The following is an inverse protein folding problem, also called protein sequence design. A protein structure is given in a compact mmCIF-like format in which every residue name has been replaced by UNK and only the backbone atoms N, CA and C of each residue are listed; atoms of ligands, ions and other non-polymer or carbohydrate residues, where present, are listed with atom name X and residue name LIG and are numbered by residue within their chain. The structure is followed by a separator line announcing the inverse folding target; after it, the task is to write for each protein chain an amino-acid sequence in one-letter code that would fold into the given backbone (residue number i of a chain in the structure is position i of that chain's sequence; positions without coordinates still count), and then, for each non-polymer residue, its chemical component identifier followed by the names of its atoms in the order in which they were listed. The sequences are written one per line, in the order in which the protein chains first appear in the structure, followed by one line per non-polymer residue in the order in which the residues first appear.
data_IF_805935574729
#
_entry.id   IF_805935574729
#
_cell.length_a   1.000
_cell.length_b   1.000
_cell.length_c   1.000
_cell.angle_alpha   90.00
_cell.angle_beta   90.00
_cell.angle_gamma   90.00
#
_symmetry.space_group_name_H-M   'P 1'
#
loop_
_entity.id
_entity.type
_entity.pdbx_description
1 polymer ?
#
# COMPACT_ATOMS: atom_id res chain seq x y z
N UNK A 1 20.28 -11.26 3.61
CA UNK A 1 18.67 -10.66 3.23
C UNK A 1 18.01 -11.34 2.01
N UNK A 2 16.76 -11.26 2.07
CA UNK A 2 16.11 -12.17 0.50
C UNK A 2 16.50 -10.72 -0.34
N UNK A 3 16.76 -11.63 -1.85
CA UNK A 3 16.89 -10.62 -2.92
C UNK A 3 15.41 -9.87 -3.49
N UNK A 4 15.57 -9.18 -3.82
CA UNK A 4 14.05 -8.25 -4.08
C UNK A 4 14.58 -8.25 -5.58
N UNK A 5 12.92 -7.96 -6.02
CA UNK A 5 12.84 -6.46 -7.58
C UNK A 5 12.19 -5.76 -6.98
N UNK A 6 12.70 -4.45 -8.26
CA UNK A 6 11.86 -3.23 -8.06
C UNK A 6 10.68 -3.36 -9.13
N UNK A 7 9.77 -3.37 -8.63
CA UNK A 7 8.73 -2.47 -10.09
C UNK A 7 8.19 -1.38 -9.90
N UNK A 8 8.55 -0.14 -10.75
CA UNK A 8 8.07 1.02 -10.57
C UNK A 8 6.76 1.34 -11.68
N UNK A 9 5.73 1.76 -10.90
CA UNK A 9 4.74 2.01 -11.72
C UNK A 9 4.30 3.66 -11.30
N UNK A 10 4.03 4.32 -13.04
CA UNK A 10 3.95 5.50 -13.39
C UNK A 10 2.25 5.21 -12.88
N UNK A 11 1.71 6.40 -12.67
CA UNK A 11 0.39 7.17 -12.93
C UNK A 11 0.25 8.32 -13.59
N UNK A 12 -0.46 8.39 -14.73
CA UNK A 12 -0.71 9.55 -15.25
C UNK A 12 -0.91 11.11 -14.54
N UNK A 13 -1.69 10.73 -13.71
CA UNK A 13 -1.72 12.07 -12.57
C UNK A 13 -0.84 12.56 -12.24
N UNK A 14 0.53 11.59 -11.77
CA UNK A 14 1.19 11.86 -10.86
C UNK A 14 2.79 12.38 -12.20
N UNK A 15 2.20 12.13 -13.22
CA UNK A 15 3.60 12.35 -14.13
C UNK A 15 3.07 13.91 -15.12
N UNK A 16 1.83 14.08 -15.07
CA UNK A 16 0.90 15.13 -15.94
C UNK A 16 1.25 16.16 -14.64
N UNK A 17 1.07 15.70 -13.26
CA UNK A 17 0.64 16.25 -12.47
C UNK A 17 -1.13 16.63 -12.35
N UNK A 18 -1.75 17.28 -11.51
CA UNK A 18 -3.26 17.42 -11.33
C UNK A 18 -3.33 18.71 -11.24
N UNK A 19 -4.08 19.02 -11.50
CA UNK A 19 -4.82 20.65 -11.37
C UNK A 19 -6.34 20.09 -10.46
N UNK A 20 -6.95 21.17 -9.65
CA UNK A 20 -8.55 21.18 -9.19
C UNK A 20 -9.23 21.79 -10.07
N UNK A 21 -10.69 20.78 -10.25
CA UNK A 21 -11.89 21.79 -10.90
C UNK A 21 -12.21 22.70 -9.63
N UNK A 22 -13.29 23.56 -10.51
CA UNK A 22 -13.64 24.70 -9.71
C UNK A 22 -14.74 24.24 -8.34
N UNK A 23 -13.95 24.56 -7.28
CA UNK A 23 -14.65 24.63 -5.93
C UNK A 23 -14.48 23.18 -5.63
N UNK A 24 -13.02 22.79 -6.01
CA UNK A 24 -12.66 21.39 -5.41
C UNK A 24 -11.82 22.04 -3.11
N UNK A 25 -11.96 21.44 -2.59
CA UNK A 25 -11.78 21.55 -1.47
C UNK A 25 -10.53 20.39 -0.81
N UNK A 26 -10.00 21.02 0.24
CA UNK A 26 -8.85 20.26 0.47
C UNK A 26 -9.30 19.42 2.13
N UNK A 27 -8.58 18.98 3.01
CA UNK A 27 -9.29 17.60 3.70
C UNK A 27 -9.77 18.64 4.96
N UNK A 28 -9.41 19.89 5.05
CA UNK A 28 -9.89 20.69 6.15
C UNK A 28 -11.25 21.79 5.43
N UNK A 29 -11.75 21.57 4.38
CA UNK A 29 -12.45 22.46 3.94
C UNK A 29 -12.32 23.46 2.91
N UNK A 30 -10.90 23.85 2.86
CA UNK A 30 -10.90 25.23 1.98
C UNK A 30 -10.58 25.07 0.50
N UNK A 31 -10.97 25.93 0.16
CA UNK A 31 -10.80 26.10 -1.65
C UNK A 31 -9.43 25.16 -1.76
N UNK A 32 -8.57 24.72 -2.83
CA UNK A 32 -7.76 24.13 -3.17
C UNK A 32 -7.49 25.37 -4.13
N UNK A 33 -6.25 26.08 -4.22
CA UNK A 33 -5.66 26.65 -5.24
C UNK A 33 -5.28 26.26 -6.96
N UNK A 34 -5.67 26.98 -7.48
CA UNK A 34 -5.60 26.87 -8.99
C UNK A 34 -3.66 26.62 -8.74
N UNK A 35 -3.58 25.96 -9.11
CA UNK A 35 -2.04 25.36 -9.73
C UNK A 35 -1.90 24.02 -10.29
N UNK A 36 -1.51 23.50 -10.76
CA UNK A 36 -0.43 22.00 -10.76
C UNK A 36 0.08 21.31 -9.37
N UNK A 37 -0.45 20.36 -9.67
CA UNK A 37 -0.34 19.54 -7.91
C UNK A 37 0.46 18.59 -8.18
N UNK A 38 1.27 17.72 -7.19
CA UNK A 38 2.47 16.33 -7.70
C UNK A 38 2.53 15.74 -6.41
N UNK A 39 3.13 14.46 -6.85
CA UNK A 39 3.08 13.17 -6.15
C UNK A 39 3.07 13.91 -4.51
N UNK A 40 4.16 14.63 -3.94
CA UNK A 40 4.08 15.19 -2.83
C UNK A 40 3.05 15.64 -2.30
N UNK A 41 2.12 16.57 -2.51
CA UNK A 41 0.89 16.93 -2.33
C UNK A 41 -0.05 16.11 -2.25
N UNK A 42 -0.45 14.71 -2.49
CA UNK A 42 -1.33 13.95 -2.60
C UNK A 42 -1.58 13.42 -1.15
N UNK A 43 -2.56 13.17 -0.47
CA UNK A 43 -3.04 12.11 0.20
C UNK A 43 -2.66 12.90 1.85
N UNK A 44 -2.05 13.70 1.61
CA UNK A 44 -1.31 14.91 2.98
C UNK A 44 -3.02 15.69 3.08
N UNK A 45 -2.81 16.86 2.56
CA UNK A 45 -3.67 17.52 2.60
C UNK A 45 -4.79 18.07 1.10
N UNK A 46 -4.46 17.30 -0.10
CA UNK A 46 -4.98 17.13 -0.87
C UNK A 46 -5.51 15.38 -1.46
N UNK A 47 -6.73 15.18 -1.37
CA UNK A 47 -7.24 13.91 -1.59
C UNK A 47 -7.73 13.96 -3.12
N UNK A 48 -6.77 12.75 -3.38
CA UNK A 48 -7.46 12.67 -5.06
C UNK A 48 -7.86 11.14 -5.33
N UNK A 49 -9.46 10.77 -4.90
CA UNK A 49 -9.55 9.70 -4.86
C UNK A 49 -9.32 8.63 -6.20
N UNK A 50 -9.35 9.17 -7.61
CA UNK A 50 -9.08 8.69 -8.95
C UNK A 50 -7.72 8.40 -8.56
N UNK A 51 -6.78 8.72 -8.13
CA UNK A 51 -5.47 7.90 -7.56
C UNK A 51 -5.70 7.10 -7.42
N UNK A 52 -5.77 6.52 -6.20
CA UNK A 52 -6.72 5.65 -4.86
C UNK A 52 -6.82 4.93 -5.53
N UNK A 53 -7.82 4.89 -6.20
CA UNK A 53 -8.82 3.72 -7.32
C UNK A 53 -7.55 3.05 -8.28
N UNK A 54 -6.72 3.85 -9.12
CA UNK A 54 -6.08 3.15 -10.00
C UNK A 54 -4.74 2.74 -9.58
N UNK A 55 -4.21 3.03 -8.27
CA UNK A 55 -3.31 2.47 -7.43
C UNK A 55 -4.22 0.99 -7.43
N UNK A 56 -5.37 0.66 -6.80
CA UNK A 56 -5.98 -0.52 -6.16
C UNK A 56 -5.74 -1.14 -7.54
N UNK A 57 -6.45 -0.74 -8.73
CA UNK A 57 -6.21 -1.08 -10.25
C UNK A 57 -5.73 -2.51 -10.30
N UNK A 58 -4.87 -1.35 -10.50
CA UNK A 58 -3.52 -1.54 -11.07
C UNK A 58 -2.29 -3.01 -10.39
N UNK A 59 -2.17 -2.42 -9.10
CA UNK A 59 -1.79 -3.65 -8.07
C UNK A 59 -2.92 -5.16 -8.00
N UNK A 60 -4.51 -4.70 -8.47
CA UNK A 60 -5.06 -6.30 -8.20
C UNK A 60 -4.89 -6.70 -9.14
N UNK A 61 -4.61 -6.04 -10.60
CA UNK A 61 -4.50 -7.03 -11.73
C UNK A 61 -3.24 -7.66 -11.76
N UNK A 62 -2.04 -6.57 -11.42
CA UNK A 62 -0.89 -7.62 -10.88
C UNK A 62 -0.80 -8.80 -10.48
N UNK A 63 -1.34 -8.52 -9.02
CA UNK A 63 -1.88 -10.17 -8.48
C UNK A 63 -2.29 -10.84 -9.22
N UNK A 64 -3.16 -10.72 -9.67
CA UNK A 64 -4.62 -11.35 -10.75
C UNK A 64 -3.68 -12.34 -11.86
N UNK A 65 -3.00 -11.71 -12.32
CA UNK A 65 -1.65 -11.91 -13.36
C UNK A 65 -0.42 -13.08 -12.86
N UNK A 66 -0.50 -12.94 -11.24
CA UNK A 66 0.61 -13.83 -10.72
C UNK A 66 -0.07 -14.31 -9.70
N UNK A 67 0.03 -13.87 -8.22
CA UNK A 67 -0.87 -14.63 -7.38
C UNK A 67 -1.75 -13.97 -6.40
N UNK A 68 -3.03 -14.21 -6.58
CA UNK A 68 -4.15 -13.42 -5.96
C UNK A 68 -3.90 -13.60 -4.63
N UNK A 69 -3.15 -14.02 -3.78
CA UNK A 69 -3.48 -14.85 -2.79
C UNK A 69 -1.60 -14.49 -1.70
N UNK A 70 -1.06 -13.72 -2.41
CA UNK A 70 0.71 -13.24 -2.52
C UNK A 70 0.31 -12.14 -1.14
N UNK A 71 0.36 -12.65 0.10
CA UNK A 71 0.48 -11.19 1.18
C UNK A 71 1.37 -10.09 0.95
N UNK A 72 0.20 -9.07 0.96
CA UNK A 72 0.73 -8.07 0.43
C UNK A 72 0.59 -6.55 1.70
N UNK A 73 1.90 -6.28 1.91
CA UNK A 73 1.64 -4.91 2.77
C UNK A 73 1.84 -3.45 1.67
N UNK A 74 0.49 -2.33 1.84
CA UNK A 74 0.82 -1.60 1.42
C UNK A 74 0.78 -0.39 2.28
N UNK A 75 2.18 0.62 2.19
CA UNK A 75 1.99 1.53 2.63
C UNK A 75 1.95 2.78 2.30
N UNK A 76 0.75 3.53 2.99
CA UNK A 76 -0.30 5.12 2.97
C UNK A 76 0.39 5.58 3.23
N UNK A 77 0.58 7.01 3.04
CA UNK A 77 0.44 8.41 3.62
C UNK A 77 0.27 8.54 5.33
N UNK A 78 -0.95 8.27 5.56
CA UNK A 78 -1.30 8.31 6.76
C UNK A 78 -2.85 7.02 6.66
N UNK A 79 -3.40 7.21 7.81
CA UNK A 79 -4.56 6.35 8.46
C UNK A 79 -5.48 6.36 7.81
N UNK A 80 -6.40 7.39 6.90
CA UNK A 80 -7.30 8.04 6.49
C UNK A 80 -7.26 7.46 4.86
N UNK A 81 -5.53 7.83 4.07
CA UNK A 81 -5.47 7.30 3.19
C UNK A 81 -5.11 5.69 3.16
N UNK A 82 -5.24 5.46 4.54
CA UNK A 82 -4.89 3.40 4.35
C UNK A 82 -6.35 2.95 4.24
N UNK A 83 -7.37 3.38 5.07
CA UNK A 83 -8.75 3.17 4.83
C UNK A 83 -9.30 3.47 3.15
N UNK A 84 -9.10 4.52 2.70
CA UNK A 84 -9.23 4.69 1.39
C UNK A 84 -9.04 3.51 0.43
N UNK A 85 -7.68 3.44 0.75
CA UNK A 85 -6.74 1.79 -0.18
C UNK A 85 -7.37 0.85 0.48
N UNK A 86 -7.65 0.37 1.18
CA UNK A 86 -8.51 -0.99 1.55
C UNK A 86 -9.82 -0.97 0.40
N UNK A 87 -10.71 0.36 0.87
CA UNK A 87 -11.97 0.22 0.26
C UNK A 87 -12.06 0.34 -1.11
N UNK A 88 -10.88 0.49 -1.63
CA UNK A 88 -11.02 0.41 -3.14
C UNK A 88 -9.93 -1.05 -3.78
N UNK A 89 -9.77 -1.69 -2.69
CA UNK A 89 -8.91 -3.26 -3.18
C UNK A 89 -9.95 -3.58 -2.94
N UNK A 90 -11.12 -3.55 -2.14
CA UNK A 90 -12.41 -4.45 -1.57
C UNK A 90 -12.89 -4.39 -3.01
N UNK A 91 -13.27 -3.02 -3.06
CA UNK A 91 -14.06 -3.15 -4.48
C UNK A 91 -13.03 -3.79 -5.92
N UNK A 92 -12.01 -3.69 -5.99
CA UNK A 92 -11.51 -4.39 -7.19
C UNK A 92 -11.93 -6.06 -6.89
N UNK A 93 -11.54 -6.56 -5.51
CA UNK A 93 -11.53 -8.04 -5.64
C UNK A 93 -13.19 -8.09 -4.74
N UNK A 94 -13.82 -7.97 -5.25
CA UNK A 94 -15.55 -8.24 -4.44
C UNK A 94 -15.90 -9.91 -4.22
N UNK A 95 -14.99 -10.38 -5.61
CA UNK A 95 -15.49 -12.05 -5.63
C UNK A 95 -14.44 -12.99 -4.63
N UNK A 96 -13.58 -12.14 -4.01
CA UNK A 96 -12.63 -12.59 -3.09
C UNK A 96 -12.80 -12.47 -1.27
N UNK A 97 -13.70 -10.91 -1.52
CA UNK A 97 -13.68 -10.34 -0.28
C UNK A 97 -15.14 -10.91 0.14
N UNK A 98 -16.12 -11.26 -0.58
CA UNK A 98 -17.46 -12.19 -0.76
C UNK A 98 -17.20 -13.40 0.16
N UNK A 99 -15.79 -14.27 -0.39
CA UNK A 99 -16.15 -15.03 0.51
C UNK A 99 -15.11 -15.11 1.34
N UNK A 100 -14.34 -14.27 1.60
CA UNK A 100 -13.63 -14.09 3.39
C UNK A 100 -13.39 -12.90 3.17
N UNK A 101 -13.93 -11.57 3.88
CA UNK A 101 -13.97 -10.34 4.39
C UNK A 101 -12.40 -9.75 4.66
N UNK A 102 -11.92 -10.70 5.42
CA UNK A 102 -10.36 -10.27 5.76
C UNK A 102 -9.16 -10.85 4.50
N UNK A 103 -9.23 -10.92 3.44
CA UNK A 103 -8.71 -10.74 2.53
C UNK A 103 -7.93 -9.45 1.72
N UNK A 104 -9.16 -8.14 2.61
CA UNK A 104 -8.43 -6.66 2.34
C UNK A 104 -8.46 -6.27 4.05
N UNK A 105 -7.44 -6.32 4.87
CA UNK A 105 -7.82 -5.51 6.06
C UNK A 105 -6.55 -3.98 6.07
N UNK A 106 -7.33 -3.51 6.96
CA UNK A 106 -6.68 -2.02 7.22
C UNK A 106 -6.42 -2.60 8.43
N UNK A 107 -4.86 -2.21 8.63
CA UNK A 107 -3.70 -2.59 10.16
C UNK A 107 -3.64 -1.40 10.56
N UNK A 108 -3.83 -0.57 11.03
CA UNK A 108 -3.26 0.89 11.73
C UNK A 108 -3.40 0.90 13.33
N UNK A 109 -2.84 2.06 13.63
CA UNK A 109 -2.22 2.09 15.55
C UNK A 109 -3.84 2.12 16.09
N UNK A 110 -5.06 3.07 15.36
CA UNK A 110 -6.47 3.28 15.88
C UNK A 110 -7.02 2.02 15.69
N UNK A 111 -6.92 1.00 14.69
CA UNK A 111 -7.92 -0.04 14.29
C UNK A 111 -7.58 -1.04 15.10
N UNK A 112 -8.58 -1.42 16.28
CA UNK A 112 -8.37 -2.52 17.23
C UNK A 112 -8.60 -4.45 16.30
N UNK A 113 -9.50 -3.87 15.51
CA UNK A 113 -10.09 -4.84 14.49
C UNK A 113 -9.05 -5.16 13.70
N UNK A 114 -7.98 -4.32 13.27
CA UNK A 114 -7.31 -5.10 12.30
C UNK A 114 -5.89 -5.10 13.29
N UNK A 115 -5.75 -4.81 14.26
CA UNK A 115 -4.13 -4.87 15.23
C UNK A 115 -4.24 -6.42 15.55
N UNK A 116 -5.94 -7.05 15.98
CA UNK A 116 -6.17 -8.53 16.00
C UNK A 116 -5.57 -9.58 14.69
N UNK A 117 -5.76 -8.99 13.34
CA UNK A 117 -5.52 -9.04 12.70
C UNK A 117 -3.84 -9.45 11.85
N UNK A 118 -3.56 -8.52 12.83
CA UNK A 118 -1.69 -8.28 12.92
C UNK A 118 -0.67 -9.95 13.38
N UNK A 119 -0.86 -10.82 14.02
CA UNK A 119 -0.55 -11.82 14.34
C UNK A 119 -0.92 -13.12 13.00
N UNK A 120 -2.37 -13.33 12.98
CA UNK A 120 -2.70 -13.95 11.87
C UNK A 120 -1.86 -13.77 10.33
N UNK A 121 -1.74 -12.37 10.12
CA UNK A 121 -1.16 -12.04 9.31
C UNK A 121 0.40 -12.60 9.23
N UNK A 122 0.96 -12.34 10.18
CA UNK A 122 2.34 -12.92 10.72
C UNK A 122 2.60 -14.16 10.46
N UNK A 123 1.43 -15.07 10.57
CA UNK A 123 1.81 -16.38 10.86
C UNK A 123 1.96 -16.73 9.29
N UNK A 124 2.55 -17.80 8.90
CA UNK A 124 3.14 -18.31 8.21
C UNK A 124 1.95 -19.49 7.98
N UNK A 125 1.23 -20.11 8.76
CA UNK A 125 0.14 -21.26 8.20
C UNK A 125 -1.27 -20.60 8.16
N UNK A 126 -1.01 -19.43 8.31
CA UNK A 126 -2.44 -18.66 8.19
C UNK A 126 -2.59 -18.00 6.82
N UNK A 127 -3.46 -18.38 5.96
CA UNK A 127 -4.09 -17.22 4.84
C UNK A 127 -4.39 -16.32 4.84
N UNK A 128 -4.54 -15.74 5.69
CA UNK A 128 -5.82 -14.39 5.60
C UNK A 128 -4.73 -13.70 6.94
N UNK A 129 -5.12 -12.52 6.95
CA UNK A 129 -5.62 -11.55 5.71
C UNK A 129 -4.19 -11.82 4.64
N UNK A 130 -5.04 -11.34 3.67
CA UNK A 130 -3.79 -11.07 2.17
C UNK A 130 -3.37 -9.97 2.25
N UNK A 131 -3.97 -8.92 1.75
CA UNK A 131 -3.72 -7.96 1.39
C UNK A 131 -4.32 -6.25 2.79
N UNK A 132 -3.21 -6.05 3.13
CA UNK A 132 -3.05 -5.15 4.46
C UNK A 132 -2.76 -4.08 4.24
N UNK A 133 -3.39 -2.77 3.95
CA UNK A 133 -3.16 -1.44 3.97
C UNK A 133 -2.75 -1.31 5.71
N UNK A 134 -1.82 -0.08 5.58
CA UNK A 134 -1.14 0.31 6.96
C UNK A 134 -0.76 1.76 6.32
N UNK A 135 -0.10 2.37 7.55
CA UNK A 135 -0.06 4.16 7.54
C UNK A 135 1.17 3.96 8.16
N UNK A 136 2.21 4.81 7.85
CA UNK A 136 4.04 4.85 8.65
C UNK A 136 3.67 4.58 9.91
N UNK A 137 3.10 4.46 10.98
CA UNK A 137 3.45 4.10 12.35
C UNK A 137 3.48 2.89 12.18
N UNK A 138 3.37 1.62 11.62
CA UNK A 138 3.47 0.21 11.86
C UNK A 138 4.64 -0.20 10.94
N UNK A 139 5.41 1.17 10.76
CA UNK A 139 6.88 0.35 10.36
C UNK A 139 8.03 -0.01 11.41
N UNK A 140 7.16 0.12 12.67
CA UNK A 140 8.14 -0.88 13.59
C UNK A 140 7.68 -2.17 13.88
N UNK A 141 7.66 -2.92 13.89
CA UNK A 141 7.47 -4.06 14.62
C UNK A 141 6.46 -5.18 13.97
N UNK A 142 5.87 -5.40 12.58
CA UNK A 142 5.24 -6.15 11.53
C UNK A 142 6.57 -6.92 11.23
N UNK A 143 6.88 -7.91 11.55
CA UNK A 143 7.67 -9.22 11.07
C UNK A 143 6.88 -10.46 10.16
N UNK A 144 6.55 -9.84 8.77
CA UNK A 144 5.79 -10.51 8.33
C UNK A 144 6.69 -12.10 7.33
N UNK A 145 7.21 -12.88 7.49
CA UNK A 145 8.51 -13.65 6.99
C UNK A 145 8.22 -14.05 5.20
N UNK A 146 6.25 -14.02 5.46
CA UNK A 146 5.81 -14.57 4.16
C UNK A 146 4.96 -13.69 3.51
N UNK A 147 5.32 -12.31 3.38
CA UNK A 147 5.20 -11.18 3.04
C UNK A 147 5.94 -11.10 1.70
N UNK A 148 5.05 -11.48 0.75
CA UNK A 148 6.01 -11.40 -1.35
C UNK A 148 5.87 -9.90 -1.65
N UNK A 149 4.80 -9.11 -1.63
CA UNK A 149 5.07 -7.74 -2.10
C UNK A 149 5.21 -6.39 -0.81
N UNK A 150 5.81 -5.75 -1.35
CA UNK A 150 5.79 -3.84 -0.28
C UNK A 150 5.48 -3.14 -1.48
N UNK A 151 4.32 -3.01 -1.15
CA UNK A 151 3.78 -1.41 -2.21
C UNK A 151 4.08 -0.01 -1.16
N UNK A 152 4.60 0.44 -1.73
CA UNK A 152 5.19 2.03 -1.84
C UNK A 152 3.86 3.13 -2.12
N UNK A 153 2.92 3.36 -1.62
CA UNK A 153 1.82 4.31 -1.95
C UNK A 153 2.30 5.99 -0.80
N UNK A 154 3.29 5.87 -0.64
CA UNK A 154 3.51 7.05 0.29
C UNK A 154 4.73 7.57 -0.14
N UNK A 155 5.24 8.77 -0.42
CA UNK A 155 7.10 9.18 0.06
C UNK A 155 7.66 8.92 1.11
N UNK A 156 8.18 8.00 1.02
CA UNK A 156 9.73 8.03 2.13
C UNK A 156 10.95 8.81 2.14
N UNK A 157 10.59 9.56 3.24
CA UNK A 157 11.86 10.60 3.42
C UNK A 157 13.15 10.67 3.55
N UNK A 158 13.81 9.34 4.33
CA UNK A 158 15.10 8.86 4.55
C UNK A 158 15.01 7.09 4.28
N UNK A 159 16.85 7.15 3.94
CA UNK A 159 17.48 5.81 3.38
C UNK A 159 16.68 4.61 5.09
N UNK A 160 16.64 5.21 5.82
CA UNK A 160 16.28 4.91 7.18
C UNK A 160 14.74 4.22 6.99
N UNK A 161 13.98 5.05 6.90
CA UNK A 161 12.59 4.44 6.37
C UNK A 161 12.69 3.72 5.46
N UNK A 162 13.24 4.10 4.47
CA UNK A 162 13.13 3.10 3.51
C UNK A 162 13.92 1.08 3.60
N UNK A 163 15.26 1.25 4.81
CA UNK A 163 15.33 0.10 4.59
C UNK A 163 14.21 -0.83 6.15
N UNK A 164 13.87 0.33 6.58
CA UNK A 164 12.89 -0.25 8.09
C UNK A 164 11.87 -0.41 6.68
N UNK A 165 11.06 -0.19 6.13
CA UNK A 165 9.98 -0.95 5.53
C UNK A 165 10.64 -2.30 4.54
N UNK A 166 11.83 -1.96 3.97
CA UNK A 166 12.21 -3.43 2.80
C UNK A 166 12.21 -4.44 3.79
N UNK A 167 12.47 -4.33 5.13
CA UNK A 167 13.25 -5.20 6.05
C UNK A 167 12.47 -6.20 6.26
N UNK A 168 10.57 -5.71 6.37
CA UNK A 168 9.29 -6.50 6.51
C UNK A 168 9.19 -7.64 5.41
N UNK A 169 10.22 -7.50 3.76
CA UNK A 169 10.22 -8.68 3.16
C UNK A 169 11.40 -9.51 2.93
N UNK A 170 12.07 -9.06 4.05
CA UNK A 170 14.02 -9.71 3.72
C UNK A 170 14.29 -10.78 4.39
N UNK A 171 12.97 -11.48 4.74
CA UNK A 171 13.38 -13.10 5.38
C UNK A 171 12.52 -14.06 4.19
N UNK A 172 13.56 -14.35 4.18
CA UNK A 172 13.69 -16.14 3.30
C UNK A 172 11.97 -16.76 4.22
N UNK A 173 11.82 -17.57 3.76
CA UNK A 173 10.70 -18.34 3.95
C UNK A 173 10.54 -19.78 2.79
N UNK A 174 11.46 -20.79 2.96
CA UNK A 174 11.62 -21.48 1.87
C UNK A 174 10.85 -22.81 1.77
N UNK A 175 10.28 -22.93 3.02
CA UNK A 175 9.00 -24.22 3.61
C UNK A 175 7.50 -23.33 2.70
N UNK A 176 7.26 -22.15 2.39
CA UNK A 176 6.47 -21.54 1.81
C UNK A 176 6.82 -20.95 0.48
N UNK A 177 7.81 -21.52 0.22
CA UNK A 177 8.29 -21.17 -1.75
C UNK A 177 8.42 -20.02 -1.56
N UNK A 178 9.10 -19.16 -0.58
CA UNK A 178 9.65 -17.16 -0.63
C UNK A 178 10.97 -17.53 -0.56
N UNK A 179 11.67 -17.28 -1.96
CA UNK A 179 13.14 -17.11 -2.57
C UNK A 179 13.06 -15.71 -2.71
N UNK A 180 12.61 -14.35 -2.66
CA UNK A 180 12.46 -13.29 -3.04
C UNK A 180 10.86 -12.75 -2.68
N UNK A 181 11.42 -11.17 -2.48
CA UNK A 181 9.99 -10.37 -2.47
C UNK A 181 9.97 -9.27 -3.92
N UNK A 182 8.86 -8.77 -3.60
CA UNK A 182 8.85 -7.39 -4.67
C UNK A 182 8.24 -6.22 -4.03
N UNK A 183 9.18 -5.00 -4.30
CA UNK A 183 8.67 -3.92 -4.26
C UNK A 183 7.96 -3.21 -5.51
N UNK A 184 6.65 -2.79 -5.14
CA UNK A 184 5.86 -2.30 -6.23
C UNK A 184 5.90 -0.73 -5.60
N UNK A 185 6.65 0.19 -6.30
CA UNK A 185 6.97 1.92 -6.00
C UNK A 185 5.85 2.63 -6.82
N UNK A 186 5.09 3.04 -6.33
CA UNK A 186 3.63 4.38 -6.71
C UNK A 186 4.23 5.45 -6.61
N UNK A 187 5.39 5.63 -5.95
CA UNK A 187 5.86 7.06 -5.54
C UNK A 187 7.32 7.30 -6.04
N UNK A 188 7.72 6.76 -6.61
CA UNK A 188 9.44 7.04 -7.87
C UNK A 188 10.23 6.66 -6.34
N UNK A 189 9.35 5.92 -5.19
CA UNK A 189 11.22 6.44 -4.07
C UNK A 189 12.23 5.55 -4.44
N UNK A 190 12.15 4.50 -5.47
CA UNK A 190 13.31 3.79 -5.71
C UNK A 190 14.23 4.18 -6.79
N UNK A 191 14.26 5.64 -6.70
CA UNK A 191 15.17 6.74 -7.74
C UNK A 191 15.62 7.40 -6.30
N UNK A 192 15.21 7.42 -5.88
CA UNK A 192 16.12 8.33 -4.53
C UNK A 192 17.11 7.68 -3.62
N UNK A 193 16.60 6.18 -3.67
CA UNK A 193 17.55 5.21 -3.11
C UNK A 193 18.13 4.12 -3.79
#
# INVERSE_FOLDING_TARGET
LAPYQVLRVGINVDLEGWRPEDGKTDKSGRLVTDREYNTKDYDRNLVIDERTQIVAWKLSEYLKKNDRFAKTIIFCVDIDHAERMAEALRNENQDLVAKNPKYVMQITGDNDEGKRELHPFQNEESRYPVLVTTSKLLTTGIDAPTCRLIVLDSNIGSMTEFKQIIGRGTRLSPEFDKYYFTIVDFRENARKF
#
